data_IF_755535514384
#
_entry.id   IF_755535514384
#
_cell.length_a   1.000
_cell.length_b   1.000
_cell.length_c   1.000
_cell.angle_alpha   90.00
_cell.angle_beta   90.00
_cell.angle_gamma   90.00
#
_symmetry.space_group_name_H-M   'P 1'
#
loop_
_entity.id
_entity.type
_entity.pdbx_description
1 polymer ?
#
# COMPACT_ATOMS: atom_id res chain seq x y z
N UNK A 1 71.44 26.38 -2.22
CA UNK A 1 71.46 27.81 -3.28
C UNK A 1 70.32 27.82 -4.29
N UNK A 2 69.99 29.36 -4.30
CA UNK A 2 69.01 29.88 -4.90
C UNK A 2 67.26 29.53 -4.45
N UNK A 3 66.81 30.54 -3.83
CA UNK A 3 65.72 31.26 -3.28
C UNK A 3 65.28 31.95 -3.94
N UNK A 4 64.08 31.90 -4.20
CA UNK A 4 63.72 33.04 -5.24
C UNK A 4 62.04 33.14 -4.67
N UNK A 5 61.92 34.48 -3.89
CA UNK A 5 60.55 34.65 -3.62
C UNK A 5 58.96 34.90 -4.61
N UNK A 6 58.11 34.50 -3.92
CA UNK A 6 56.77 34.59 -4.61
C UNK A 6 56.46 35.80 -4.10
N UNK A 7 56.13 36.48 -5.96
CA UNK A 7 55.06 38.06 -5.84
C UNK A 7 53.96 37.68 -5.15
N UNK A 8 53.35 38.68 -4.58
CA UNK A 8 52.12 38.58 -4.13
C UNK A 8 51.44 39.76 -5.28
N UNK A 9 50.53 38.78 -5.71
CA UNK A 9 49.48 39.54 -6.28
C UNK A 9 48.35 39.77 -5.72
N UNK A 10 48.36 40.84 -5.45
CA UNK A 10 46.97 41.63 -4.79
C UNK A 10 45.39 41.43 -6.14
N UNK A 11 44.36 41.04 -6.12
CA UNK A 11 43.32 41.19 -7.01
C UNK A 11 42.56 42.56 -6.84
N UNK A 12 42.51 42.95 -7.93
CA UNK A 12 41.87 44.45 -8.03
C UNK A 12 40.06 44.47 -7.95
N UNK A 13 39.96 45.36 -6.92
CA UNK A 13 38.96 45.63 -6.78
C UNK A 13 37.63 45.80 -7.89
N UNK A 14 37.09 44.57 -8.05
CA UNK A 14 35.90 45.36 -9.42
C UNK A 14 35.01 46.04 -8.69
N UNK A 15 34.86 47.33 -9.19
CA UNK A 15 33.71 48.25 -8.81
C UNK A 15 32.64 48.21 -9.67
N UNK A 16 31.64 47.58 -8.91
CA UNK A 16 30.03 47.48 -9.55
C UNK A 16 29.70 48.79 -9.82
N UNK A 17 29.59 48.78 -11.28
CA UNK A 17 28.72 50.27 -11.45
C UNK A 17 26.71 50.55 -10.57
N UNK A 18 26.83 51.28 -9.70
CA UNK A 18 25.36 51.53 -9.55
C UNK A 18 24.54 51.40 -10.84
N UNK A 19 22.95 51.28 -10.35
CA UNK A 19 22.03 51.36 -10.86
C UNK A 19 21.66 52.26 -11.09
N UNK A 20 21.26 52.90 -12.50
CA UNK A 20 20.22 54.12 -12.50
C UNK A 20 19.18 54.09 -11.73
N UNK A 21 18.52 55.15 -10.82
CA UNK A 21 17.24 55.06 -10.44
C UNK A 21 16.06 55.71 -11.74
N UNK A 22 15.48 54.51 -12.08
CA UNK A 22 13.66 54.65 -12.97
C UNK A 22 12.92 55.24 -11.77
N UNK A 23 12.60 56.01 -13.01
CA UNK A 23 11.60 57.02 -12.28
C UNK A 23 10.27 55.97 -12.06
N UNK A 24 9.71 56.25 -11.03
CA UNK A 24 8.39 55.78 -10.72
C UNK A 24 7.31 56.04 -11.33
N UNK A 25 6.86 54.98 -12.07
CA UNK A 25 5.44 55.10 -12.60
C UNK A 25 4.59 55.13 -11.57
N UNK A 26 3.10 55.98 -12.11
CA UNK A 26 2.24 56.25 -11.18
C UNK A 26 1.28 55.25 -10.69
N UNK A 27 0.63 54.88 -9.27
CA UNK A 27 0.25 54.24 -9.06
C UNK A 27 -1.29 54.03 -9.74
N UNK A 28 -1.34 52.97 -10.22
CA UNK A 28 -2.41 52.58 -10.91
C UNK A 28 -3.76 51.87 -10.31
N UNK A 29 -4.49 52.20 -9.71
CA UNK A 29 -5.55 52.07 -9.14
C UNK A 29 -5.87 50.23 -9.00
N UNK A 30 -5.71 50.09 -7.44
CA UNK A 30 -6.49 49.01 -7.11
C UNK A 30 -7.92 48.39 -7.74
N UNK A 31 -7.84 47.65 -8.58
CA UNK A 31 -8.68 47.01 -9.22
C UNK A 31 -9.29 46.09 -7.90
N UNK A 32 -10.76 45.93 -7.83
CA UNK A 32 -11.80 45.61 -6.69
C UNK A 32 -11.41 43.93 -6.85
N UNK A 33 -10.51 43.54 -5.73
CA UNK A 33 -10.54 42.06 -5.18
C UNK A 33 -12.35 41.71 -5.18
N UNK A 34 -12.65 41.20 -6.03
CA UNK A 34 -13.83 40.00 -5.99
C UNK A 34 -13.07 39.01 -4.98
N UNK A 35 -13.76 38.93 -4.09
CA UNK A 35 -14.57 38.16 -2.99
C UNK A 35 -14.98 37.22 -3.83
N UNK A 36 -14.51 36.09 -4.24
CA UNK A 36 -15.14 34.55 -4.57
C UNK A 36 -15.56 34.08 -3.20
N UNK A 37 -16.73 34.36 -2.93
CA UNK A 37 -18.07 33.75 -2.26
C UNK A 37 -17.66 32.35 -2.18
N UNK A 38 -17.76 31.84 -1.67
CA UNK A 38 -17.43 29.95 -1.68
C UNK A 38 -18.58 29.53 -1.22
N UNK A 39 -18.98 28.65 -2.08
CA UNK A 39 -20.06 28.11 -2.24
C UNK A 39 -20.16 27.20 -1.00
N UNK A 40 -21.06 27.58 -0.10
CA UNK A 40 -21.48 26.57 0.96
C UNK A 40 -22.15 25.40 0.56
N UNK A 41 -21.39 23.96 0.11
CA UNK A 41 -21.89 23.06 -0.26
C UNK A 41 -20.94 21.80 0.38
N UNK A 42 -21.22 21.57 1.75
CA UNK A 42 -20.20 20.80 2.10
C UNK A 42 -20.08 19.62 1.53
N UNK A 43 -21.24 18.95 0.84
CA UNK A 43 -21.26 17.43 0.66
C UNK A 43 -21.22 17.51 -0.98
N UNK A 44 -21.50 18.11 -1.59
CA UNK A 44 -21.11 17.87 -3.48
C UNK A 44 -19.48 18.00 -3.34
N UNK A 45 -19.19 19.11 -2.79
CA UNK A 45 -17.08 19.71 -2.69
C UNK A 45 -16.48 18.46 -2.35
N UNK A 46 -17.08 17.48 -1.45
CA UNK A 46 -16.17 16.69 -0.84
C UNK A 46 -16.35 15.43 -1.75
N UNK A 47 -17.50 14.92 -2.55
CA UNK A 47 -17.75 14.20 -3.40
C UNK A 47 -16.52 13.87 -4.74
N UNK A 48 -16.93 15.25 -5.37
CA UNK A 48 -16.17 15.84 -6.48
C UNK A 48 -14.44 16.04 -6.12
N UNK A 49 -14.21 16.36 -4.94
CA UNK A 49 -12.70 16.04 -4.68
C UNK A 49 -12.40 14.65 -4.63
N UNK A 50 -13.30 13.60 -3.70
CA UNK A 50 -12.77 12.52 -3.72
C UNK A 50 -12.71 11.80 -4.90
N UNK A 51 -13.56 11.74 -6.09
CA UNK A 51 -13.12 11.56 -7.64
C UNK A 51 -12.33 11.84 -7.84
N UNK A 52 -11.68 13.24 -8.24
CA UNK A 52 -10.09 13.81 -8.41
C UNK A 52 -9.00 13.30 -8.02
N UNK A 53 -8.93 13.01 -6.55
CA UNK A 53 -7.80 11.79 -5.78
C UNK A 53 -8.56 10.84 -6.35
N UNK A 54 -9.22 10.10 -6.10
CA UNK A 54 -8.97 8.55 -6.77
C UNK A 54 -8.65 8.58 -8.18
N UNK A 55 -9.07 9.36 -9.20
CA UNK A 55 -8.58 9.50 -10.62
C UNK A 55 -6.90 9.50 -10.44
N UNK A 56 -6.51 10.70 -10.07
CA UNK A 56 -5.22 11.17 -9.94
C UNK A 56 -4.35 9.82 -9.44
N UNK A 57 -4.53 8.92 -8.01
CA UNK A 57 -3.85 7.84 -7.61
C UNK A 57 -4.34 6.90 -8.53
N UNK A 58 -5.29 6.52 -9.23
CA UNK A 58 -5.33 5.44 -10.69
C UNK A 58 -4.24 5.38 -11.37
N UNK A 59 -4.31 6.80 -11.94
CA UNK A 59 -3.44 6.92 -12.84
C UNK A 59 -1.91 7.15 -12.52
N UNK A 60 -2.00 6.97 -11.02
CA UNK A 60 0.27 6.86 -10.64
C UNK A 60 -0.01 5.63 -10.17
N UNK A 61 -0.88 4.82 -10.16
CA UNK A 61 -0.38 3.03 -10.05
C UNK A 61 -0.31 3.00 -11.63
N UNK A 62 -1.44 2.87 -12.53
CA UNK A 62 -0.85 2.11 -14.37
C UNK A 62 0.41 3.28 -14.87
N UNK A 63 1.15 4.00 -14.35
CA UNK A 63 2.03 4.51 -15.18
C UNK A 63 3.28 4.42 -14.38
N UNK A 64 3.74 4.11 -13.22
CA UNK A 64 4.57 3.67 -12.18
C UNK A 64 5.40 2.18 -12.76
N UNK A 65 6.62 1.94 -12.68
CA UNK A 65 7.42 0.96 -13.19
C UNK A 65 7.10 -0.05 -12.27
N UNK A 66 7.42 -0.02 -10.80
CA UNK A 66 7.26 -0.58 -9.72
C UNK A 66 5.92 -1.42 -9.38
N UNK A 67 4.65 -0.87 -9.81
CA UNK A 67 3.70 -1.28 -9.80
C UNK A 67 3.41 -2.78 -10.91
N UNK A 68 3.97 -2.75 -12.20
CA UNK A 68 4.49 -4.43 -12.71
C UNK A 68 5.15 -5.06 -12.55
N UNK A 69 6.40 -4.98 -11.46
CA UNK A 69 7.14 -5.64 -10.71
C UNK A 69 6.07 -6.29 -9.77
N UNK A 70 5.17 -5.82 -8.82
CA UNK A 70 4.57 -5.96 -7.35
C UNK A 70 3.25 -6.66 -8.12
N UNK A 71 2.85 -6.48 -9.52
CA UNK A 71 1.65 -7.25 -9.81
C UNK A 71 2.78 -9.13 -10.30
N UNK A 72 3.76 -8.67 -11.10
CA UNK A 72 4.35 -10.05 -11.67
C UNK A 72 4.43 -10.72 -10.55
N UNK A 73 4.89 -10.09 -9.02
CA UNK A 73 5.44 -10.96 -8.04
C UNK A 73 4.33 -11.58 -7.20
N UNK A 74 2.86 -10.75 -7.05
CA UNK A 74 1.62 -11.21 -6.45
C UNK A 74 1.01 -12.35 -7.32
N UNK A 75 1.20 -12.27 -9.15
CA UNK A 75 0.53 -13.31 -9.62
C UNK A 75 1.04 -14.51 -9.66
N UNK A 76 2.34 -14.34 -9.84
CA UNK A 76 3.66 -15.30 -9.44
C UNK A 76 3.55 -16.34 -7.98
N UNK A 77 2.73 -15.29 -6.66
CA UNK A 77 2.82 -15.76 -5.47
C UNK A 77 1.53 -16.71 -5.31
N UNK A 78 0.53 -16.62 -6.13
CA UNK A 78 0.14 -16.98 -6.16
C UNK A 78 -0.87 -18.36 -7.31
N UNK A 79 0.03 -18.58 -8.29
CA UNK A 79 0.15 -19.41 -9.39
C UNK A 79 1.33 -20.14 -9.14
N UNK A 80 2.49 -20.19 -8.20
CA UNK A 80 4.06 -20.60 -7.95
C UNK A 80 4.08 -21.76 -6.95
N UNK A 81 3.03 -21.56 -6.41
CA UNK A 81 2.79 -23.05 -5.45
C UNK A 81 2.28 -24.33 -5.96
N UNK A 82 1.43 -23.84 -6.94
CA UNK A 82 0.46 -24.54 -7.50
C UNK A 82 1.16 -25.32 -8.68
N UNK A 83 1.95 -24.68 -9.63
CA UNK A 83 3.21 -25.46 -10.40
C UNK A 83 4.10 -26.08 -9.78
N UNK A 84 5.14 -25.60 -8.66
CA UNK A 84 5.74 -26.56 -7.94
C UNK A 84 5.15 -27.66 -7.17
N UNK A 85 3.77 -27.98 -6.75
CA UNK A 85 3.19 -28.63 -5.91
C UNK A 85 2.93 -29.74 -7.74
N UNK A 86 2.48 -29.26 -8.58
CA UNK A 86 2.21 -30.25 -9.64
C UNK A 86 3.40 -30.87 -9.91
N UNK A 87 4.75 -29.97 -10.37
CA UNK A 87 5.86 -30.63 -10.64
C UNK A 87 6.63 -31.51 -9.56
N UNK A 88 6.32 -31.74 -8.45
CA UNK A 88 6.48 -32.53 -7.29
C UNK A 88 6.61 -33.83 -7.10
N UNK A 89 4.54 -33.41 -7.14
CA UNK A 89 4.15 -34.53 -6.58
C UNK A 89 3.77 -35.89 -8.43
N UNK A 90 4.47 -35.96 -9.23
CA UNK A 90 5.11 -36.88 -10.69
C UNK A 90 3.80 -36.68 -11.33
N UNK A 91 2.48 -36.31 -10.69
CA UNK A 91 1.50 -36.53 -11.64
C UNK A 91 0.30 -37.47 -10.92
N UNK A 92 0.49 -37.38 -9.68
CA UNK A 92 -0.15 -38.49 -8.48
C UNK A 92 -1.38 -37.89 -7.98
N UNK A 93 -1.31 -36.25 -8.12
CA UNK A 93 -2.68 -35.69 -7.95
C UNK A 93 -3.89 -35.36 -9.05
N UNK A 94 -4.98 -36.16 -8.54
CA UNK A 94 -6.12 -36.89 -9.41
C UNK A 94 -7.37 -35.61 -9.64
N UNK A 95 -7.04 -34.31 -8.25
CA UNK A 95 -7.67 -32.95 -9.36
C UNK A 95 -6.67 -32.09 -8.13
N UNK A 96 -7.31 -30.66 -8.14
CA UNK A 96 -7.06 -29.89 -7.60
C UNK A 96 -8.49 -28.96 -7.10
N UNK A 97 -8.31 -28.48 -5.92
CA UNK A 97 -9.29 -27.47 -5.44
C UNK A 97 -9.18 -25.58 -5.84
N UNK A 98 -10.22 -25.26 -5.46
CA UNK A 98 -10.27 -24.00 -5.03
C UNK A 98 -9.16 -23.45 -4.15
N UNK A 99 -9.01 -24.12 -2.86
CA UNK A 99 -8.01 -24.39 -1.47
C UNK A 99 -6.86 -24.35 -2.06
N UNK A 100 -6.35 -25.29 -3.04
CA UNK A 100 -5.10 -25.34 -3.40
C UNK A 100 -4.88 -24.10 -3.87
N UNK A 101 -5.19 -23.56 -5.19
CA UNK A 101 -5.06 -22.36 -5.99
C UNK A 101 -4.90 -21.08 -4.93
N UNK A 102 -5.30 -21.33 -3.35
CA UNK A 102 -5.25 -20.29 -3.27
C UNK A 102 -4.27 -20.30 -1.93
N UNK A 103 -3.48 -21.35 -1.70
CA UNK A 103 -2.51 -21.23 -0.96
C UNK A 103 -1.23 -20.18 -1.25
N UNK A 104 -1.03 -19.96 -1.84
CA UNK A 104 -0.27 -18.54 -2.00
C UNK A 104 -0.79 -17.18 -1.59
N UNK A 105 -2.23 -17.26 -1.05
CA UNK A 105 -2.71 -16.09 -0.24
C UNK A 105 -1.61 -15.41 0.47
N UNK A 106 -1.19 -15.89 0.85
CA UNK A 106 -0.03 -16.08 2.47
C UNK A 106 0.76 -15.26 1.76
N UNK A 107 1.39 -15.60 0.95
CA UNK A 107 2.64 -14.81 -0.08
C UNK A 107 2.22 -13.21 -0.44
N UNK A 108 0.93 -13.92 -1.18
CA UNK A 108 0.22 -12.57 -1.57
C UNK A 108 0.02 -11.37 -0.99
N UNK A 109 0.34 -11.65 0.35
CA UNK A 109 -0.56 -10.56 1.49
C UNK A 109 0.66 -10.09 1.71
N UNK A 110 1.96 -10.64 1.78
CA UNK A 110 3.04 -9.97 2.03
C UNK A 110 3.47 -9.18 1.00
N UNK A 111 3.24 -9.29 -0.19
CA UNK A 111 3.44 -8.38 -1.32
C UNK A 111 2.63 -7.28 -1.23
N UNK A 112 1.05 -7.56 -0.89
CA UNK A 112 0.47 -6.06 -1.00
C UNK A 112 0.50 -5.16 -0.40
N UNK A 113 0.66 -6.16 0.95
CA UNK A 113 1.43 -4.81 2.31
C UNK A 113 2.61 -3.93 1.84
N UNK A 114 3.42 -4.76 1.59
CA UNK A 114 4.16 -4.06 0.98
C UNK A 114 4.56 -2.79 -0.20
N UNK A 115 3.49 -3.39 -1.15
CA UNK A 115 2.65 -2.53 -2.30
C UNK A 115 2.12 -1.06 -1.56
N UNK A 116 1.25 -1.18 -0.62
CA UNK A 116 0.56 -0.44 -0.36
C UNK A 116 1.40 0.62 0.41
N UNK A 117 2.27 0.22 1.37
CA UNK A 117 3.27 0.83 2.59
C UNK A 117 4.28 1.50 1.42
N UNK A 118 5.11 1.11 0.24
CA UNK A 118 5.71 1.62 -0.45
C UNK A 118 5.28 2.51 -1.11
N UNK A 119 3.86 2.60 -1.56
CA UNK A 119 3.56 3.61 -2.27
C UNK A 119 3.07 5.10 -1.64
N UNK A 120 2.71 4.89 -0.25
CA UNK A 120 2.72 6.07 0.80
C UNK A 120 3.35 6.21 1.14
N UNK A 121 4.75 5.92 1.89
CA UNK A 121 6.22 5.97 2.25
C UNK A 121 6.79 6.98 1.44
N UNK A 122 6.34 6.15 0.16
CA UNK A 122 7.58 7.17 -1.45
C UNK A 122 6.74 8.52 -1.50
N UNK A 123 5.57 8.67 -1.38
CA UNK A 123 4.83 9.91 -1.91
C UNK A 123 5.40 10.70 -0.38
N UNK A 124 5.60 10.46 0.62
CA UNK A 124 5.13 11.71 1.96
C UNK A 124 6.59 11.52 1.66
N UNK A 125 7.98 10.90 1.53
CA UNK A 125 9.04 10.99 1.57
C UNK A 125 9.32 12.19 0.12
N UNK A 126 9.01 11.61 -0.95
CA UNK A 126 9.77 13.00 -2.12
C UNK A 126 8.87 14.16 -2.09
N UNK A 127 8.07 14.59 -1.25
CA UNK A 127 7.11 15.64 -0.83
C UNK A 127 6.04 16.03 -1.92
N UNK A 128 6.15 15.27 -2.70
CA UNK A 128 5.11 14.78 -3.97
C UNK A 128 3.47 15.53 -2.95
N UNK A 129 3.05 14.89 -1.57
CA UNK A 129 2.00 15.07 -0.79
C UNK A 129 1.89 16.50 -0.95
N UNK A 130 2.94 17.33 -0.70
CA UNK A 130 2.80 19.13 -0.52
C UNK A 130 2.63 19.60 -2.09
N UNK A 131 2.55 18.88 -3.11
CA UNK A 131 1.74 19.44 -4.31
C UNK A 131 0.79 18.96 -4.23
N UNK A 132 0.17 17.73 -3.99
CA UNK A 132 -1.23 17.39 -4.19
C UNK A 132 -1.77 18.20 -3.13
N UNK A 133 -1.42 18.93 -1.65
CA UNK A 133 -2.50 20.01 -1.06
C UNK A 133 -2.11 21.28 -1.47
N UNK A 134 -1.60 21.49 -2.71
CA UNK A 134 -1.73 22.84 -3.23
C UNK A 134 -3.43 22.86 -3.99
N UNK A 135 -3.75 21.62 -4.81
CA UNK A 135 -5.06 21.31 -5.62
C UNK A 135 -5.83 20.55 -4.48
N UNK A 136 -5.82 20.45 -3.47
CA UNK A 136 -7.33 19.66 -2.07
C UNK A 136 -6.79 19.77 -1.69
N UNK A 137 -7.87 20.41 -0.93
CA UNK A 137 -8.16 21.01 0.44
C UNK A 137 -7.91 20.42 1.77
N UNK A 138 -7.94 18.86 1.36
CA UNK A 138 -8.24 18.52 2.53
C UNK A 138 -6.68 16.86 2.35
N UNK A 139 -6.19 16.82 3.29
CA UNK A 139 -4.52 15.69 2.92
C UNK A 139 -5.53 14.50 3.72
N UNK A 140 -6.46 14.60 4.34
CA UNK A 140 -7.63 13.35 4.76
C UNK A 140 -7.95 12.80 3.41
N UNK A 141 -8.59 13.12 2.24
CA UNK A 141 -8.97 12.42 1.19
C UNK A 141 -8.02 11.89 0.59
N UNK A 142 -6.71 12.32 0.73
CA UNK A 142 -5.59 11.89 -0.40
C UNK A 142 -5.21 10.48 0.17
N UNK A 143 -5.06 10.45 1.22
CA UNK A 143 -4.84 9.55 2.22
C UNK A 143 -6.23 7.96 2.19
N UNK A 144 -7.26 8.52 2.12
CA UNK A 144 -8.71 7.98 1.94
C UNK A 144 -8.10 6.85 0.20
N UNK A 145 -8.29 7.85 -0.61
CA UNK A 145 -8.21 7.96 -2.29
C UNK A 145 -6.86 6.81 -2.10
N UNK A 146 -5.84 7.16 -1.71
CA UNK A 146 -4.61 6.28 -1.75
C UNK A 146 -5.14 4.66 -1.21
N UNK A 147 -5.86 4.45 -0.10
CA UNK A 147 -5.52 3.34 1.01
C UNK A 147 -7.23 2.72 -0.46
N UNK A 148 -8.13 3.23 -1.34
CA UNK A 148 -8.93 2.64 -1.72
C UNK A 148 -8.47 2.00 -3.30
N UNK A 149 -7.39 3.12 -3.25
CA UNK A 149 -6.63 2.87 -5.28
C UNK A 149 -6.10 1.19 -4.78
N UNK A 150 -4.68 1.41 -3.88
CA UNK A 150 -4.23 0.23 -2.92
C UNK A 150 -4.93 -1.03 -2.87
N UNK A 151 -6.02 -1.04 -2.73
CA UNK A 151 -7.13 -1.98 -2.16
C UNK A 151 -7.35 -2.54 -3.02
N UNK A 152 -8.26 -1.53 -4.37
CA UNK A 152 -8.55 -2.23 -5.50
C UNK A 152 -7.61 -2.49 -6.76
N UNK A 153 -6.26 -2.26 -6.45
CA UNK A 153 -5.44 -2.46 -7.54
C UNK A 153 -4.48 -3.94 -6.91
N UNK A 154 -4.29 -4.18 -5.21
CA UNK A 154 -4.49 -5.32 -4.80
C UNK A 154 -5.25 -6.66 -5.47
N UNK A 155 -6.41 -6.35 -5.62
CA UNK A 155 -8.04 -7.37 -5.79
C UNK A 155 -7.29 -7.68 -7.38
N UNK A 156 -7.37 -6.99 -7.82
CA UNK A 156 -7.01 -7.15 -9.50
C UNK A 156 -5.75 -8.01 -9.50
N UNK A 157 -4.36 -7.66 -8.90
CA UNK A 157 -3.39 -8.23 -9.17
C UNK A 157 -3.68 -9.63 -8.23
N UNK A 158 -4.31 -9.69 -7.26
CA UNK A 158 -4.49 -11.11 -6.69
C UNK A 158 -5.54 -11.92 -8.02
N UNK A 159 -6.53 -11.51 -8.57
CA UNK A 159 -7.49 -11.87 -9.36
C UNK A 159 -7.03 -12.32 -10.79
N UNK A 160 -5.60 -11.56 -10.70
CA UNK A 160 -5.04 -11.77 -12.06
C UNK A 160 -4.36 -13.24 -11.73
N UNK A 161 -3.62 -13.08 -10.79
CA UNK A 161 -2.96 -14.10 -10.17
C UNK A 161 -3.45 -15.56 -9.88
N UNK A 162 -4.60 -15.29 -9.19
CA UNK A 162 -5.57 -16.71 -9.37
C UNK A 162 -6.33 -17.31 -11.02
N UNK A 163 -6.11 -15.92 -11.72
CA UNK A 163 -6.83 -16.30 -12.86
C UNK A 163 -5.56 -17.59 -14.32
N UNK A 164 -4.05 -16.70 -13.89
CA UNK A 164 -2.97 -17.40 -14.27
C UNK A 164 -2.85 -19.04 -13.55
N UNK A 165 -3.16 -19.20 -12.03
CA UNK A 165 -3.08 -20.26 -12.10
C UNK A 165 -4.29 -21.48 -11.88
N UNK A 166 -5.16 -20.32 -12.15
CA UNK A 166 -6.08 -21.43 -12.64
C UNK A 166 -5.90 -21.88 -14.54
N UNK A 167 -5.66 -21.00 -15.01
CA UNK A 167 -5.37 -21.53 -16.10
C UNK A 167 -4.04 -22.60 -16.43
N UNK A 168 -3.27 -22.55 -15.92
CA UNK A 168 -2.29 -23.72 -15.36
C UNK A 168 -2.80 -24.85 -15.17
N UNK A 169 -3.61 -24.97 -14.29
CA UNK A 169 -4.30 -26.01 -13.64
C UNK A 169 -5.38 -26.62 -14.90
N UNK A 170 -5.74 -26.01 -15.64
CA UNK A 170 -6.25 -26.37 -16.53
C UNK A 170 -5.11 -26.86 -17.61
N UNK A 171 -4.27 -26.49 -18.45
CA UNK A 171 -3.41 -27.20 -18.73
C UNK A 171 -2.35 -28.13 -19.08
N UNK A 172 -2.07 -28.30 -17.53
CA UNK A 172 -1.38 -29.32 -17.00
C UNK A 172 -2.07 -30.42 -15.91
N UNK A 173 -3.39 -29.81 -15.70
CA UNK A 173 -3.37 -31.05 -14.18
C UNK A 173 -4.59 -31.31 -14.80
N UNK A 174 -5.34 -32.08 -13.83
CA UNK A 174 -6.57 -33.11 -14.39
C UNK A 174 -7.61 -32.14 -14.19
N UNK A 175 -7.36 -31.07 -14.04
CA UNK A 175 -8.88 -30.52 -13.57
C UNK A 175 -8.87 -29.47 -11.91
N UNK A 176 -10.29 -28.52 -12.12
CA UNK A 176 -10.03 -27.85 -10.59
C UNK A 176 -11.92 -28.52 -10.49
N UNK A 177 -11.67 -28.94 -9.50
CA UNK A 177 -12.96 -29.49 -8.76
C UNK A 177 -13.43 -27.81 -7.72
N UNK A 178 -14.66 -27.45 -7.69
CA UNK A 178 -15.25 -26.36 -7.33
C UNK A 178 -15.64 -26.61 -6.32
N UNK A 179 -14.74 -26.46 -5.23
CA UNK A 179 -15.86 -25.91 -3.79
C UNK A 179 -16.11 -25.08 -3.17
N UNK A 180 -16.71 -24.26 -3.88
CA UNK A 180 -17.51 -22.78 -3.87
C UNK A 180 -16.39 -21.75 -4.23
N UNK A 181 -16.94 -20.15 -4.16
CA UNK A 181 -16.14 -19.48 -4.48
C UNK A 181 -16.23 -18.85 -3.25
N UNK A 182 -16.56 -19.44 -2.25
CA UNK A 182 -16.38 -18.24 -0.60
C UNK A 182 -14.82 -18.31 -0.36
N UNK A 183 -13.82 -19.12 -1.05
CA UNK A 183 -12.25 -19.22 -0.32
C UNK A 183 -11.83 -17.58 -0.92
N UNK A 184 -12.36 -17.76 -2.42
CA UNK A 184 -11.67 -16.80 -3.63
C UNK A 184 -12.31 -14.93 -3.07
N UNK A 185 -13.56 -15.20 -2.63
CA UNK A 185 -14.07 -13.57 -1.85
C UNK A 185 -13.44 -13.35 -0.79
N UNK A 186 -13.16 -14.29 0.29
CA UNK A 186 -12.45 -14.11 1.50
C UNK A 186 -11.32 -13.69 1.15
N UNK A 187 -10.30 -14.17 0.40
CA UNK A 187 -9.09 -13.90 0.01
C UNK A 187 -9.24 -12.49 -0.74
N UNK A 188 -9.81 -12.52 -1.98
CA UNK A 188 -10.14 -11.15 -2.25
C UNK A 188 -9.86 -9.82 -1.04
N UNK A 189 -10.96 -10.03 -0.29
CA UNK A 189 -10.98 -9.03 0.99
C UNK A 189 -10.14 -8.68 1.82
N UNK A 190 -8.94 -9.99 2.41
CA UNK A 190 -8.47 -10.26 2.88
C UNK A 190 -7.40 -9.35 2.36
N UNK A 191 -6.44 -9.70 0.84
CA UNK A 191 -5.53 -8.92 0.03
C UNK A 191 -5.75 -7.28 0.07
N UNK A 192 -6.89 -6.84 -0.18
CA UNK A 192 -7.65 -5.81 -0.14
C UNK A 192 -7.23 -4.82 1.16
N UNK A 193 -7.57 -5.48 2.35
CA UNK A 193 -7.59 -5.16 3.36
C UNK A 193 -6.04 -4.97 3.84
N UNK A 194 -5.42 -5.88 3.69
CA UNK A 194 -3.76 -5.73 3.55
C UNK A 194 -3.11 -4.81 2.97
N UNK A 195 -3.47 -4.86 1.22
CA UNK A 195 -2.91 -3.28 0.91
C UNK A 195 -3.34 -2.17 1.60
N UNK A 196 -4.31 -1.73 2.14
CA UNK A 196 -4.79 -0.64 2.77
C UNK A 196 -3.92 -0.61 4.29
N UNK A 197 -3.74 -1.80 4.73
CA UNK A 197 -2.98 -1.53 6.01
C UNK A 197 -1.39 -1.34 5.78
N UNK A 198 -1.16 -1.58 4.76
CA UNK A 198 0.10 -1.09 4.14
C UNK A 198 0.41 -0.14 4.13
N UNK A 199 -0.61 0.92 3.25
CA UNK A 199 -0.84 2.42 2.97
C UNK A 199 -1.16 3.01 4.28
N UNK A 200 -1.68 2.79 5.23
CA UNK A 200 -1.93 3.37 6.75
C UNK A 200 -0.63 3.26 7.45
N UNK A 201 0.28 2.11 7.14
CA UNK A 201 1.13 2.16 7.91
C UNK A 201 3.11 2.91 6.98
N UNK A 202 2.76 3.57 5.93
CA UNK A 202 3.46 3.78 5.07
C UNK A 202 3.22 5.31 4.87
N UNK A 203 1.72 5.44 5.52
CA UNK A 203 1.37 6.79 5.78
C UNK A 203 2.06 7.59 7.24
N UNK A 204 2.37 6.55 8.13
CA UNK A 204 2.74 6.31 9.68
C UNK A 204 4.20 6.36 9.47
N UNK A 205 5.41 5.61 9.07
CA UNK A 205 6.73 5.75 9.08
C UNK A 205 7.45 6.65 8.36
N UNK A 206 6.51 7.57 7.25
CA UNK A 206 7.41 8.11 6.55
C UNK A 206 8.33 7.55 6.30
N UNK A 207 9.32 6.52 6.26
CA UNK A 207 10.45 6.18 5.35
C UNK A 207 10.12 4.79 4.36
N UNK A 208 10.13 4.87 3.31
CA UNK A 208 10.01 3.41 2.96
C UNK A 208 10.41 2.51 3.28
N UNK A 209 11.52 2.65 3.67
CA UNK A 209 12.39 0.72 4.06
C UNK A 209 11.32 0.20 5.11
N UNK A 210 11.78 1.04 6.40
CA UNK A 210 10.47 1.18 7.41
C UNK A 210 9.77 0.66 7.21
N UNK A 211 8.77 1.36 6.63
CA UNK A 211 7.19 0.98 6.06
C UNK A 211 7.18 -0.16 5.33
N UNK A 212 8.32 -1.08 4.71
CA UNK A 212 8.20 -1.91 3.90
C UNK A 212 8.97 -2.79 5.08
N UNK A 213 9.75 -2.70 5.89
CA UNK A 213 10.16 -4.10 6.59
C UNK A 213 9.21 -4.57 7.99
N UNK A 214 8.45 -2.99 8.35
CA UNK A 214 8.07 -3.18 9.41
C UNK A 214 6.63 -4.73 9.31
N UNK A 215 5.98 -4.43 8.31
CA UNK A 215 4.73 -5.03 7.99
C UNK A 215 5.09 -6.40 7.56
N UNK A 216 6.00 -6.83 6.83
CA UNK A 216 7.00 -7.99 6.73
C UNK A 216 7.41 -8.53 7.91
N UNK A 217 8.22 -7.90 8.39
CA UNK A 217 8.46 -8.77 10.02
C UNK A 217 7.49 -9.18 10.46
N UNK A 218 6.16 -8.66 10.53
CA UNK A 218 5.43 -8.29 11.46
C UNK A 218 4.88 -10.35 10.55
N UNK A 219 4.29 -10.21 9.52
CA UNK A 219 3.87 -11.31 8.87
C UNK A 219 4.66 -12.51 8.71
N UNK A 220 5.54 -12.27 8.70
CA UNK A 220 6.62 -13.60 8.54
C UNK A 220 7.39 -14.02 9.84
N UNK A 221 7.81 -13.23 10.81
CA UNK A 221 8.17 -13.35 12.19
C UNK A 221 7.18 -13.58 12.91
N UNK A 222 6.31 -12.54 13.58
CA UNK A 222 5.53 -12.33 14.97
C UNK A 222 4.53 -13.17 14.52
N UNK A 223 4.04 -13.00 13.64
CA UNK A 223 2.84 -14.19 13.40
C UNK A 223 3.08 -15.17 13.35
N UNK A 224 4.30 -15.90 12.97
CA UNK A 224 4.88 -17.41 12.26
C UNK A 224 4.88 -17.63 13.76
N UNK A 225 5.76 -16.98 14.68
CA UNK A 225 6.04 -17.39 16.34
C UNK A 225 5.13 -17.62 17.12
N UNK A 226 4.41 -16.54 17.15
CA UNK A 226 2.93 -16.46 17.89
C UNK A 226 2.41 -17.89 17.60
N UNK A 227 2.06 -18.00 16.27
CA UNK A 227 0.56 -18.83 15.54
C UNK A 227 2.05 -20.60 16.52
N UNK A 228 2.93 -20.31 16.37
CA UNK A 228 3.99 -21.58 17.02
C UNK A 228 4.04 -21.88 18.60
N UNK A 229 4.09 -20.44 19.41
CA UNK A 229 3.98 -20.16 20.64
C UNK A 229 2.42 -21.10 21.04
N UNK A 230 0.94 -20.63 20.29
CA UNK A 230 -0.11 -21.02 20.20
C UNK A 230 -0.52 -22.73 20.19
N UNK A 231 0.33 -23.36 19.67
CA UNK A 231 0.29 -24.82 19.39
C UNK A 231 1.12 -25.68 20.59
N UNK A 232 2.00 -24.76 21.40
CA UNK A 232 2.86 -25.15 22.73
C UNK A 232 2.04 -24.56 23.97
N UNK A 233 1.90 -23.50 23.85
CA UNK A 233 1.05 -22.93 24.90
C UNK A 233 -0.25 -22.31 24.97
N UNK A 234 -1.03 -22.52 25.46
CA UNK A 234 -2.81 -22.81 25.63
C UNK A 234 -2.81 -21.05 25.78
N UNK A 235 -1.66 -19.75 26.52
CA UNK A 235 -1.88 -18.80 26.61
C UNK A 235 -1.29 -18.21 25.86
N UNK A 236 -1.48 -18.26 24.52
CA UNK A 236 -0.82 -17.58 23.38
C UNK A 236 -2.11 -17.83 22.26
N UNK A 237 -2.80 -18.70 22.62
CA UNK A 237 -3.48 -18.95 21.82
C UNK A 237 -5.08 -17.70 21.45
N UNK A 238 -5.73 -16.96 22.52
CA UNK A 238 -6.42 -15.46 22.04
C UNK A 238 -5.56 -14.90 21.42
N UNK A 239 -4.12 -14.56 21.82
CA UNK A 239 -3.13 -13.59 20.22
C UNK A 239 -3.33 -14.14 19.07
N UNK A 240 -3.12 -15.95 19.03
CA UNK A 240 -2.89 -16.38 18.01
C UNK A 240 -4.55 -16.04 17.24
N UNK A 241 -5.45 -16.37 17.84
CA UNK A 241 -6.97 -15.38 17.19
C UNK A 241 -7.22 -14.20 16.31
N UNK A 242 -6.67 -13.26 16.96
CA UNK A 242 -6.79 -11.87 16.24
C UNK A 242 -5.77 -11.27 15.44
N UNK A 243 -4.95 -12.24 15.08
CA UNK A 243 -3.91 -11.92 13.73
C UNK A 243 -4.73 -11.48 12.82
N UNK A 244 -4.30 -10.77 12.18
CA UNK A 244 -4.25 -10.59 10.63
C UNK A 244 -4.43 -11.46 9.70
N UNK A 245 -3.38 -11.89 10.03
CA UNK A 245 -3.05 -12.63 8.71
C UNK A 245 -3.33 -14.53 8.42
N UNK A 246 -3.69 -14.14 10.52
CA UNK A 246 -3.99 -15.51 10.51
C UNK A 246 -5.10 -15.71 9.79
N UNK A 247 -6.39 -15.14 10.39
CA UNK A 247 -8.02 -14.52 9.90
C UNK A 247 -7.76 -14.15 8.41
N UNK A 248 -6.98 -13.74 7.37
CA UNK A 248 -6.97 -13.84 6.33
C UNK A 248 -6.99 -15.79 5.63
N UNK A 249 -5.92 -16.01 6.04
CA UNK A 249 -5.90 -17.48 6.09
C UNK A 249 -7.14 -18.03 6.12
N UNK A 250 -7.76 -18.27 7.26
CA UNK A 250 -9.00 -19.03 7.35
C UNK A 250 -9.95 -18.43 6.41
N UNK A 251 -10.74 -17.14 5.95
CA UNK A 251 -10.88 -16.35 5.16
C UNK A 251 -10.67 -17.20 3.90
N UNK A 252 -9.37 -17.43 3.29
CA UNK A 252 -8.84 -17.66 2.37
C UNK A 252 -8.97 -19.36 1.71
N UNK A 253 -9.58 -20.14 2.83
CA UNK A 253 -9.27 -21.69 2.96
C UNK A 253 -8.03 -21.90 3.19
N UNK A 254 -6.80 -20.97 3.27
CA UNK A 254 -5.12 -21.19 3.03
C UNK A 254 -4.92 -21.33 4.38
N UNK A 255 -6.34 -21.52 5.30
CA UNK A 255 -5.98 -21.48 6.89
C UNK A 255 -4.56 -22.31 7.36
N UNK A 256 -4.10 -22.85 8.55
CA UNK A 256 -3.27 -23.84 9.14
C UNK A 256 -4.12 -24.90 9.73
N UNK A 257 -5.44 -24.35 10.08
CA UNK A 257 -6.19 -25.21 10.96
C UNK A 257 -5.80 -25.66 12.41
N UNK A 258 -4.37 -24.28 12.97
CA UNK A 258 -4.21 -24.24 14.22
C UNK A 258 -4.80 -23.09 15.49
N UNK A 259 -5.59 -22.59 14.58
CA UNK A 259 -6.77 -21.73 15.63
C UNK A 259 -8.36 -21.95 15.69
N UNK A 260 -8.85 -21.74 16.40
CA UNK A 260 -10.09 -21.80 16.34
C UNK A 260 -10.96 -21.37 15.00
N UNK A 261 -11.78 -22.13 14.34
CA UNK A 261 -12.68 -21.81 12.95
C UNK A 261 -13.95 -20.64 13.77
N UNK A 262 -13.72 -19.65 12.93
CA UNK A 262 -15.04 -18.48 13.29
C UNK A 262 -15.71 -18.39 12.39
N UNK A 263 -17.07 -17.63 12.77
CA UNK A 263 -17.85 -17.36 11.40
C UNK A 263 -16.69 -16.80 10.14
N UNK A 264 -16.99 -16.69 9.02
CA UNK A 264 -16.27 -16.03 8.11
C UNK A 264 -16.85 -14.22 8.57
N UNK A 265 -17.82 -14.31 8.82
CA UNK A 265 -18.16 -13.22 8.83
C UNK A 265 -17.22 -12.48 10.52
N UNK A 266 -17.21 -13.43 11.61
CA UNK A 266 -16.46 -12.55 12.38
C UNK A 266 -14.57 -12.62 11.57
N UNK A 267 -13.89 -13.54 11.11
CA UNK A 267 -12.99 -13.12 10.55
C UNK A 267 -12.93 -12.12 9.98
N UNK A 268 -13.67 -11.61 8.83
CA UNK A 268 -13.47 -10.50 8.33
C UNK A 268 -13.65 -9.33 9.03
N UNK A 269 -14.89 -8.90 10.29
CA UNK A 269 -14.80 -8.19 10.88
C UNK A 269 -13.39 -8.19 11.84
N UNK A 270 -12.29 -9.04 12.07
CA UNK A 270 -10.95 -8.86 12.81
C UNK A 270 -10.40 -8.00 12.08
N UNK A 271 -10.34 -8.42 10.36
CA UNK A 271 -9.32 -8.22 9.41
C UNK A 271 -9.80 -6.49 9.05
N UNK A 272 -10.97 -6.00 9.25
CA UNK A 272 -11.45 -5.16 9.01
C UNK A 272 -11.12 -4.04 10.40
N UNK A 273 -11.36 -4.57 11.18
CA UNK A 273 -10.82 -3.92 12.33
C UNK A 273 -9.29 -3.52 12.66
N UNK A 274 -8.69 -4.18 12.45
CA UNK A 274 -7.02 -3.61 12.18
C UNK A 274 -6.95 -3.05 10.96
N UNK A 275 -7.61 -3.13 9.94
CA UNK A 275 -7.36 -2.20 8.67
C UNK A 275 -7.66 -0.91 9.20
N UNK A 276 -8.58 -0.44 10.28
CA UNK A 276 -9.30 0.80 10.72
C UNK A 276 -8.59 1.34 11.71
N UNK A 277 -7.71 0.29 12.53
CA UNK A 277 -6.84 0.94 13.67
C UNK A 277 -5.80 1.77 13.27
N UNK A 278 -5.25 0.63 12.05
CA UNK A 278 -4.11 1.51 11.45
C UNK A 278 -3.85 2.64 10.63
N UNK A 279 -5.40 2.47 9.74
CA UNK A 279 -5.74 3.31 8.46
C UNK A 279 -5.94 4.56 9.50
N UNK A 280 -6.74 5.03 10.54
CA UNK A 280 -7.08 5.56 11.70
C UNK A 280 -6.01 6.53 12.53
N UNK A 281 -5.18 5.54 12.97
CA UNK A 281 -3.33 5.87 13.23
C UNK A 281 -2.80 6.82 11.87
N UNK A 282 -2.96 6.86 10.97
CA UNK A 282 -2.25 6.61 9.54
C UNK A 282 -2.92 8.25 9.34
N UNK A 283 -4.20 8.53 9.36
CA UNK A 283 -4.87 9.84 9.71
C UNK A 283 -4.95 10.63 10.65
N UNK A 284 -4.44 10.28 11.94
CA UNK A 284 -4.49 11.14 13.00
C UNK A 284 -3.09 11.25 12.82
N UNK A 285 -1.70 10.68 12.67
CA UNK A 285 -0.69 11.11 12.72
C UNK A 285 -0.52 11.97 11.19
N UNK A 286 -1.24 12.42 10.41
CA UNK A 286 -1.37 13.05 9.48
C UNK A 286 -2.01 14.33 9.79
N UNK A 287 -2.94 14.20 10.21
CA UNK A 287 -3.73 15.68 10.67
C UNK A 287 -2.90 16.53 11.64
N UNK A 288 -2.21 15.32 12.65
CA UNK A 288 -1.17 16.23 13.64
C UNK A 288 -0.15 16.92 13.28
N UNK A 289 0.46 16.68 11.94
CA UNK A 289 1.63 16.54 11.68
C UNK A 289 1.80 18.27 11.18
N UNK A 290 0.96 18.76 10.89
CA UNK A 290 -0.24 20.64 10.77
C UNK A 290 0.53 21.49 11.47
N UNK A 291 0.93 20.86 12.76
CA UNK A 291 0.94 21.97 13.51
C UNK A 291 2.60 22.57 14.10
N UNK A 292 3.25 22.34 13.46
CA UNK A 292 4.80 22.91 13.57
C UNK A 292 5.10 23.62 12.39
#
# INVERSE_FOLDING_TARGET
MNTTPAQNQTPAQNQNPTPAQTPAAPRGGRAPQRSASSPEGGGVGALTGLGRALRSETLKILTVRSTIVYLILAAGAMFGPMVLGSLLSGGDIESFTLSDLLIGTGIAQVIVVAFGAAGAAGETRSGMVAQAFLTEKSRSLWLIARIIVSAVAAAVMYLIGVALGWAVVQLVGPGLSADGVRPLVGGVIGIMAFAGIGAGIGALLRNTVAAVAVPVCWLFVLESMILMASSAYEMFRPVAEILPGVRVGELSGSGTGMVTEYSPVVDALIVIAWLVVICGLGLWRNRRADTK
#
